data_IF_471863253521
#
_entry.id   IF_471863253521
#
_cell.length_a   1.000
_cell.length_b   1.000
_cell.length_c   1.000
_cell.angle_alpha   90.00
_cell.angle_beta   90.00
_cell.angle_gamma   90.00
#
_symmetry.space_group_name_H-M   'P 1'
#
loop_
_entity.id
_entity.type
_entity.pdbx_description
1 polymer ?
#
# COMPACT_ATOMS: atom_id res chain seq x y z
N UNK A 1 -13.13 4.74 4.35
CA UNK A 1 -12.59 5.74 3.94
C UNK A 1 -11.47 6.31 3.73
N UNK A 2 -10.94 7.45 3.15
CA UNK A 2 -9.46 7.51 2.98
C UNK A 2 -9.12 9.01 3.63
N UNK A 3 -7.54 9.39 3.78
CA UNK A 3 -7.58 10.59 3.39
C UNK A 3 -5.96 10.84 2.99
N UNK A 4 -5.48 11.73 2.57
CA UNK A 4 -4.14 11.92 1.82
C UNK A 4 -3.76 13.37 2.42
N UNK A 5 -2.33 13.40 3.01
CA UNK A 5 -1.92 14.47 3.04
C UNK A 5 -0.16 14.59 2.58
N UNK A 6 0.18 15.61 2.58
CA UNK A 6 1.34 16.03 1.71
C UNK A 6 2.49 15.70 3.23
N UNK A 7 3.48 15.31 3.63
CA UNK A 7 4.47 15.61 4.12
C UNK A 7 5.81 16.36 3.48
N UNK A 8 6.78 16.55 4.06
CA UNK A 8 8.02 17.11 3.25
C UNK A 8 8.96 16.27 2.46
N UNK A 9 8.55 14.67 2.71
CA UNK A 9 9.40 13.41 2.09
C UNK A 9 8.54 12.60 1.84
N UNK A 10 7.35 12.60 1.74
CA UNK A 10 6.64 11.44 1.43
C UNK A 10 5.20 11.41 1.25
N UNK A 11 4.26 11.26 0.44
CA UNK A 11 2.32 11.15 0.68
C UNK A 11 2.25 10.27 2.04
N UNK A 12 1.38 10.99 2.97
CA UNK A 12 0.72 9.63 3.66
C UNK A 12 -0.73 9.76 3.52
N UNK A 13 -1.17 8.22 3.05
CA UNK A 13 -2.00 7.67 2.94
C UNK A 13 -2.42 7.13 3.96
N UNK A 14 -3.91 7.68 4.50
CA UNK A 14 -4.71 6.52 5.71
C UNK A 14 -5.73 5.88 5.27
N UNK A 15 -6.14 4.71 4.87
CA UNK A 15 -7.07 3.80 5.16
C UNK A 15 -7.69 3.34 6.31
N UNK A 16 -9.42 3.75 5.99
CA UNK A 16 -9.80 3.61 7.47
C UNK A 16 -10.64 2.54 6.83
N UNK A 17 -10.73 1.01 8.23
CA UNK A 17 -11.76 0.17 7.48
C UNK A 17 -13.38 0.78 8.33
N UNK A 18 -14.25 0.62 7.29
CA UNK A 18 -15.40 0.67 7.23
C UNK A 18 -16.22 0.11 7.19
N UNK A 19 -17.61 -0.12 8.10
CA UNK A 19 -18.92 -0.98 7.83
C UNK A 19 -19.44 -1.77 9.34
N UNK A 20 -19.62 -2.91 9.05
CA UNK A 20 -20.05 -3.52 10.03
C UNK A 20 -18.84 -4.39 10.85
N UNK A 21 -18.74 -4.40 12.75
CA UNK A 21 -17.80 -5.04 12.73
C UNK A 21 -17.96 -6.46 12.82
N UNK A 22 -16.73 -7.72 12.91
CA UNK A 22 -15.48 -6.83 12.89
C UNK A 22 -15.03 -6.18 12.23
N UNK A 23 -13.69 -4.86 12.50
CA UNK A 23 -13.02 -4.20 11.67
C UNK A 23 -11.62 -4.42 12.00
N UNK A 24 -11.05 -4.23 10.68
CA UNK A 24 -9.56 -4.38 11.12
C UNK A 24 -8.66 -2.86 11.16
N UNK A 25 -7.84 -2.55 11.74
CA UNK A 25 -6.92 -1.61 11.74
C UNK A 25 -6.84 -0.48 11.11
N UNK A 26 -6.71 0.29 11.02
CA UNK A 26 -6.10 1.63 9.71
C UNK A 26 -5.17 0.82 9.33
N UNK A 27 -5.57 1.11 7.85
CA UNK A 27 -3.81 0.61 7.07
C UNK A 27 -3.01 2.43 6.31
N UNK A 28 -1.51 2.76 7.34
CA UNK A 28 -0.87 3.74 6.57
C UNK A 28 0.12 3.06 5.30
N UNK A 29 -0.07 4.49 4.35
CA UNK A 29 1.10 4.23 3.37
C UNK A 29 1.45 5.37 3.33
N UNK A 30 3.41 4.86 3.11
CA UNK A 30 3.70 6.30 3.11
C UNK A 30 4.30 5.99 1.67
N UNK A 31 4.25 6.96 0.85
CA UNK A 31 4.86 6.99 -0.85
C UNK A 31 5.41 8.12 -0.39
N UNK A 32 6.87 7.34 -0.77
CA UNK A 32 8.57 8.13 -1.02
C UNK A 32 8.57 8.00 -2.35
N UNK A 33 9.73 9.11 -2.98
CA UNK A 33 10.49 9.09 -4.08
C UNK A 33 10.66 7.52 -4.95
N UNK A 34 11.48 6.84 -3.41
CA UNK A 34 12.14 5.95 -3.79
C UNK A 34 11.32 4.62 -3.63
N UNK A 35 10.69 4.27 -2.62
CA UNK A 35 10.04 3.39 -2.63
C UNK A 35 8.29 3.58 -1.42
N UNK A 36 7.49 2.75 -1.30
CA UNK A 36 6.41 2.44 -0.47
C UNK A 36 6.24 1.91 0.19
N UNK A 37 5.89 2.10 1.55
CA UNK A 37 5.81 1.10 2.93
C UNK A 37 4.41 1.46 2.93
N UNK A 38 3.65 -0.02 3.32
CA UNK A 38 2.09 -0.22 3.96
C UNK A 38 2.28 -0.17 5.30
N UNK A 39 1.84 0.16 6.19
CA UNK A 39 1.65 -0.13 7.85
C UNK A 39 0.40 -0.58 8.70
N UNK A 40 0.87 -1.36 9.44
CA UNK A 40 -0.74 -1.84 9.77
C UNK A 40 -0.53 -2.11 11.27
N UNK A 41 -0.98 -1.77 12.43
CA UNK A 41 -1.28 -2.39 13.63
C UNK A 41 -1.84 -3.41 14.12
N UNK A 42 -1.45 -4.21 14.93
CA UNK A 42 -1.74 -5.56 15.16
C UNK A 42 -2.07 -5.35 16.94
N UNK A 43 -3.17 -5.18 17.49
CA UNK A 43 -3.71 -5.13 18.67
C UNK A 43 -3.14 -6.30 19.69
N UNK A 44 -3.07 -7.80 18.91
CA UNK A 44 -2.94 -8.99 19.53
C UNK A 44 -1.15 -8.95 19.75
N UNK A 45 -0.59 -8.71 19.08
CA UNK A 45 1.29 -8.68 19.53
C UNK A 45 1.29 -7.12 19.65
N UNK A 46 0.81 -6.19 19.95
CA UNK A 46 1.44 -4.59 20.10
C UNK A 46 2.37 -4.18 19.05
N UNK A 47 2.15 -4.49 18.10
CA UNK A 47 3.02 -3.90 17.27
C UNK A 47 2.66 -3.63 15.78
N UNK A 48 3.64 -2.80 15.16
CA UNK A 48 3.45 -2.27 14.02
C UNK A 48 4.07 -3.47 12.73
N UNK A 49 3.13 -3.74 12.20
CA UNK A 49 3.51 -4.57 11.02
C UNK A 49 4.06 -3.62 9.65
N UNK A 50 4.75 -3.79 9.12
CA UNK A 50 5.26 -2.89 7.96
C UNK A 50 5.76 -3.60 6.60
N UNK A 51 5.23 -3.53 5.60
CA UNK A 51 5.93 -3.80 4.44
C UNK A 51 6.46 -2.76 3.54
N UNK A 52 7.47 -2.95 2.61
CA UNK A 52 7.73 -1.92 1.99
C UNK A 52 7.91 -2.49 0.59
N UNK A 53 7.63 -1.91 -0.50
CA UNK A 53 7.58 -2.08 -1.71
C UNK A 53 8.69 -1.30 -2.60
N UNK A 54 9.09 -1.43 -3.41
CA UNK A 54 9.82 -0.78 -4.15
C UNK A 54 8.83 -0.12 -5.79
N UNK A 55 8.74 0.75 -5.75
CA UNK A 55 7.96 1.49 -6.81
C UNK A 55 7.84 0.90 -7.86
N UNK A 56 8.55 -0.22 -8.67
CA UNK A 56 8.14 -1.18 -9.60
C UNK A 56 6.93 -2.35 -8.60
N UNK A 57 7.37 -2.93 -7.65
CA UNK A 57 6.69 -3.61 -7.23
C UNK A 57 5.37 -3.05 -7.03
N UNK A 58 4.90 -1.78 -6.57
CA UNK A 58 3.87 -0.81 -6.61
C UNK A 58 2.85 -1.24 -7.38
N UNK A 59 3.74 -0.59 -8.68
CA UNK A 59 2.92 -0.33 -10.23
C UNK A 59 2.60 -1.79 -10.79
N UNK A 60 3.17 -2.65 -9.77
CA UNK A 60 2.52 -4.03 -10.40
C UNK A 60 1.39 -4.63 -9.60
N UNK A 61 1.49 -4.32 -8.51
CA UNK A 61 0.41 -4.42 -7.31
C UNK A 61 -1.10 -3.80 -7.80
N UNK A 62 -0.79 -2.17 -8.51
CA UNK A 62 -2.08 -1.42 -9.15
C UNK A 62 -2.21 -2.37 -10.40
N UNK A 63 -1.33 -2.53 -11.07
CA UNK A 63 -2.54 -3.24 -12.39
C UNK A 63 -2.80 -4.92 -11.86
N UNK A 64 -2.39 -4.99 -11.18
CA UNK A 64 -2.74 -6.88 -10.06
C UNK A 64 -4.10 -6.46 -10.40
N UNK A 65 -4.53 -5.40 -9.61
CA UNK A 65 -5.88 -5.57 -9.04
C UNK A 65 -6.91 -5.04 -10.31
N UNK A 66 -6.85 -4.81 -11.74
CA UNK A 66 -7.65 -4.82 -12.79
C UNK A 66 -7.14 -6.12 -13.80
N UNK A 67 -6.17 -7.31 -13.54
CA UNK A 67 -6.50 -8.31 -14.35
C UNK A 67 -6.47 -9.45 -13.77
N UNK A 68 -7.04 -10.47 -14.39
CA UNK A 68 -7.76 -11.79 -13.99
C UNK A 68 -6.22 -12.88 -13.51
N UNK A 69 -6.54 -13.81 -13.38
CA UNK A 69 -5.86 -14.71 -12.38
C UNK A 69 -4.76 -15.17 -13.73
N UNK A 70 -3.61 -15.00 -13.35
CA UNK A 70 -2.07 -15.39 -14.59
C UNK A 70 -0.77 -15.13 -13.92
N UNK A 71 0.10 -15.23 -15.15
CA UNK A 71 1.49 -14.84 -14.50
C UNK A 71 1.74 -13.58 -15.76
N UNK A 72 2.11 -12.35 -14.98
CA UNK A 72 2.24 -11.63 -15.68
C UNK A 72 3.87 -11.10 -15.94
N UNK A 73 3.98 -10.27 -16.64
CA UNK A 73 6.06 -9.92 -16.94
C UNK A 73 5.70 -8.26 -17.18
N UNK A 74 6.19 -7.61 -16.97
CA UNK A 74 6.05 -6.22 -17.60
C UNK A 74 6.73 -6.54 -19.20
N UNK A 75 6.16 -5.57 -19.82
CA UNK A 75 6.79 -5.40 -20.88
C UNK A 75 7.79 -4.61 -21.05
N UNK A 76 9.04 -4.85 -21.34
CA UNK A 76 10.18 -4.11 -21.34
C UNK A 76 10.15 -3.03 -22.08
N UNK A 77 9.85 -1.55 -21.49
CA UNK A 77 9.84 -0.98 -22.94
C UNK A 77 11.36 -0.21 -22.99
N UNK A 78 11.51 -0.76 -23.74
CA UNK A 78 12.77 -0.35 -24.86
C UNK A 78 13.14 1.13 -25.35
N UNK A 79 13.70 1.62 -24.70
CA UNK A 79 14.07 3.06 -25.51
C UNK A 79 14.23 3.16 -26.93
#
# INVERSE_FOLDING_TARGET
MFSIEHEFDSTVITLVDEGEAPLNEDVIINAFEECVTIEQYDPRTDQMHKITLSIAQLTDLGAALDLPEGVYQRAMQGE
#
